data_IF_524564323874
#
_entry.id   IF_524564323874
#
_cell.length_a   1.000
_cell.length_b   1.000
_cell.length_c   1.000
_cell.angle_alpha   90.00
_cell.angle_beta   90.00
_cell.angle_gamma   90.00
#
_symmetry.space_group_name_H-M   'P 1'
#
loop_
_entity.id
_entity.type
_entity.pdbx_description
1 polymer ?
#
# COMPACT_ATOMS: atom_id res chain seq x y z
N UNK A 1 -0.78 -11.13 18.99
CA UNK A 1 -0.17 -10.56 18.05
C UNK A 1 0.32 -9.01 18.25
N UNK A 2 1.64 -8.97 18.04
CA UNK A 2 1.90 -7.72 18.69
C UNK A 2 1.43 -6.38 17.52
N UNK A 3 0.52 -5.14 18.33
CA UNK A 3 0.34 -3.93 17.30
C UNK A 3 1.27 -3.12 16.78
N UNK A 4 0.91 -3.06 15.83
CA UNK A 4 1.48 -2.42 14.59
C UNK A 4 1.17 -0.81 14.96
N UNK A 5 2.32 0.16 15.60
CA UNK A 5 2.22 1.66 15.78
C UNK A 5 2.40 2.29 14.89
N UNK A 6 2.67 1.76 13.30
CA UNK A 6 3.01 2.55 12.24
C UNK A 6 2.82 2.28 11.26
N UNK A 7 2.44 2.86 9.79
CA UNK A 7 2.27 2.42 8.55
C UNK A 7 3.37 3.00 7.75
N UNK A 8 3.95 2.67 6.92
CA UNK A 8 4.94 2.90 5.95
C UNK A 8 3.87 4.31 4.75
N UNK A 9 4.68 5.01 4.66
CA UNK A 9 4.27 6.41 3.53
C UNK A 9 5.02 6.18 2.56
N UNK A 10 4.81 5.86 1.59
CA UNK A 10 5.81 6.18 0.67
C UNK A 10 6.12 7.67 0.31
N UNK A 11 7.28 8.43 0.22
CA UNK A 11 7.60 9.87 0.25
C UNK A 11 7.06 10.25 -1.30
N UNK A 12 6.78 9.49 -2.69
CA UNK A 12 6.39 9.53 -4.33
C UNK A 12 5.37 9.81 -3.72
N UNK A 13 4.08 9.72 -2.53
CA UNK A 13 2.58 9.39 -2.55
C UNK A 13 1.86 10.34 -3.54
N UNK A 14 2.44 11.62 -3.71
CA UNK A 14 2.24 12.41 -4.39
C UNK A 14 2.20 12.67 -6.21
N UNK A 15 3.07 11.87 -6.34
CA UNK A 15 3.63 11.50 -7.78
C UNK A 15 3.17 10.28 -8.38
N UNK A 16 2.03 9.74 -7.42
CA UNK A 16 1.19 8.45 -7.49
C UNK A 16 0.28 9.08 -8.56
N UNK A 17 0.20 8.41 -9.86
CA UNK A 17 -0.99 8.97 -10.78
C UNK A 17 -2.91 8.91 -10.08
N UNK A 18 -2.76 7.82 -9.50
CA UNK A 18 -3.95 7.70 -8.70
C UNK A 18 -4.30 8.90 -7.53
N UNK A 19 -3.70 9.07 -6.64
CA UNK A 19 -3.47 9.79 -5.87
C UNK A 19 -3.58 11.30 -6.70
N UNK A 20 -2.64 11.56 -7.80
CA UNK A 20 -3.00 13.32 -8.32
C UNK A 20 -4.72 12.80 -9.26
N UNK A 21 -4.65 12.07 -9.14
CA UNK A 21 -6.79 11.78 -10.09
C UNK A 21 -7.77 12.11 -8.69
N UNK A 22 -7.45 11.72 -7.54
CA UNK A 22 -8.07 11.95 -6.50
C UNK A 22 -8.10 13.53 -6.03
N UNK A 23 -6.74 13.97 -6.16
CA UNK A 23 -6.73 15.42 -5.71
C UNK A 23 -7.17 16.02 -6.83
N UNK A 24 -7.86 16.33 -8.00
CA UNK A 24 -7.94 17.08 -8.73
C UNK A 24 -9.70 17.36 -8.45
N UNK A 25 -10.25 15.69 -8.11
CA UNK A 25 -11.86 16.28 -7.81
C UNK A 25 -11.93 17.37 -6.81
N UNK A 26 -12.91 17.94 -7.17
CA UNK A 26 -13.86 18.96 -6.55
C UNK A 26 -13.59 19.18 -4.49
N UNK A 27 -13.59 17.64 -3.92
CA UNK A 27 -12.90 17.68 -2.52
C UNK A 27 -11.90 16.48 -2.52
N UNK A 28 -10.72 16.84 -3.22
CA UNK A 28 -10.14 16.41 -3.62
C UNK A 28 -8.83 16.08 -2.22
N UNK A 29 -8.67 16.95 -1.33
CA UNK A 29 -8.10 16.60 -0.04
C UNK A 29 -8.98 15.95 0.92
N UNK A 30 -10.74 16.24 0.80
CA UNK A 30 -10.76 15.26 1.55
C UNK A 30 -10.77 13.36 1.12
N UNK A 31 -10.69 13.18 0.13
CA UNK A 31 -10.68 11.69 -0.59
C UNK A 31 -9.15 11.56 -0.06
N UNK A 32 -8.30 12.52 -0.12
CA UNK A 32 -6.59 12.03 0.65
C UNK A 32 -6.80 11.89 1.48
N UNK A 33 -7.55 12.76 2.74
CA UNK A 33 -7.52 12.43 3.66
C UNK A 33 -8.14 10.88 4.22
N UNK A 34 -9.50 10.53 3.77
CA UNK A 34 -9.86 9.14 4.16
C UNK A 34 -8.83 8.23 3.87
N UNK A 35 -8.31 8.51 2.65
CA UNK A 35 -7.50 7.14 1.95
C UNK A 35 -6.32 6.85 2.80
N UNK A 36 -5.44 7.76 3.79
CA UNK A 36 -4.64 7.99 4.67
C UNK A 36 -5.46 7.61 5.97
N UNK A 37 -6.62 7.70 6.36
CA UNK A 37 -7.33 7.16 7.69
C UNK A 37 -7.50 5.41 7.02
N UNK A 38 -8.21 5.25 5.92
CA UNK A 38 -8.17 4.06 5.34
C UNK A 38 -7.09 3.08 5.88
N UNK A 39 -5.69 3.28 5.35
CA UNK A 39 -4.29 2.82 5.61
C UNK A 39 -4.32 2.90 7.28
N UNK A 40 -4.59 3.84 7.85
CA UNK A 40 -4.24 3.56 9.41
C UNK A 40 -5.06 2.57 10.16
N UNK A 41 -6.18 2.22 9.64
CA UNK A 41 -7.45 1.38 10.15
C UNK A 41 -6.78 -0.07 9.10
N UNK A 42 -6.60 -0.01 8.07
CA UNK A 42 -5.90 -1.34 7.89
C UNK A 42 -4.56 -1.53 8.35
N UNK A 43 -3.67 -0.98 9.38
CA UNK A 43 -2.64 -1.49 9.94
C UNK A 43 -2.80 -1.56 10.83
N UNK A 44 -4.11 -1.25 11.84
CA UNK A 44 -4.51 -1.13 13.40
C UNK A 44 -5.29 -2.79 13.08
N UNK A 45 -5.82 -3.24 12.20
CA UNK A 45 -6.56 -4.45 12.08
C UNK A 45 -5.15 -5.38 11.59
N UNK A 46 -3.92 -5.28 10.79
CA UNK A 46 -3.06 -6.09 11.02
C UNK A 46 -3.67 -7.04 10.32
N UNK A 47 -4.38 -7.27 9.49
CA UNK A 47 -4.91 -8.45 8.64
C UNK A 47 -4.82 -8.31 7.29
N UNK A 48 -3.29 -8.22 6.30
CA UNK A 48 -3.02 -7.60 5.14
C UNK A 48 -3.81 -7.09 4.41
N UNK A 49 -3.96 -5.85 5.13
CA UNK A 49 -4.60 -4.63 3.93
C UNK A 49 -6.45 -4.78 4.42
N UNK A 50 -6.95 -6.08 4.70
CA UNK A 50 -8.33 -6.28 5.53
C UNK A 50 -8.79 -5.06 6.51
N UNK A 51 -10.17 -4.84 6.07
CA UNK A 51 -10.97 -3.72 7.11
C UNK A 51 -11.37 -4.52 8.17
N UNK A 52 -11.68 -4.88 9.45
CA UNK A 52 -12.19 -5.34 10.22
C UNK A 52 -12.41 -4.29 11.46
N UNK A 53 -13.45 -4.77 12.27
CA UNK A 53 -13.70 -3.61 13.76
C UNK A 53 -13.49 -4.76 14.48
N UNK A 54 -13.41 -5.94 14.16
CA UNK A 54 -13.11 -7.12 15.70
C UNK A 54 -12.39 -8.29 14.82
N UNK A 55 -12.18 -9.42 15.36
CA UNK A 55 -11.21 -10.73 14.80
C UNK A 55 -11.92 -11.43 13.78
N UNK A 56 -13.56 -11.08 13.63
CA UNK A 56 -14.35 -11.83 12.42
C UNK A 56 -15.16 -10.90 11.59
N UNK A 57 -15.07 -9.81 12.27
CA UNK A 57 -16.22 -8.71 11.20
C UNK A 57 -15.99 -7.85 10.75
N UNK A 58 -16.17 -7.54 9.57
CA UNK A 58 -15.70 -6.93 8.61
C UNK A 58 -16.44 -5.61 8.82
N UNK A 59 -15.64 -4.27 8.29
CA UNK A 59 -16.06 -3.19 8.26
C UNK A 59 -17.24 -2.86 7.38
N UNK A 60 -18.95 -2.19 8.04
CA UNK A 60 -19.11 -2.01 6.83
C UNK A 60 -19.79 0.17 6.76
N UNK A 61 -20.13 0.25 6.07
CA UNK A 61 -21.22 1.55 5.50
C UNK A 61 -20.62 2.53 6.91
N UNK A 62 -21.80 1.59 7.90
CA UNK A 62 -22.01 2.49 8.36
C UNK A 62 -20.53 2.86 9.98
N UNK A 63 -20.44 1.62 9.85
CA UNK A 63 -19.06 1.89 11.31
C UNK A 63 -18.12 2.96 10.76
N UNK A 64 -17.73 2.70 9.06
CA UNK A 64 -16.74 4.37 8.73
C UNK A 64 -17.45 5.55 8.94
N UNK A 65 -18.34 5.62 8.71
CA UNK A 65 -19.23 7.15 9.11
C UNK A 65 -19.18 7.58 10.21
N UNK A 66 -19.22 6.64 10.98
CA UNK A 66 -18.78 6.85 12.88
C UNK A 66 -17.72 7.46 12.96
N UNK A 67 -16.19 7.01 12.26
CA UNK A 67 -14.69 7.11 12.47
C UNK A 67 -14.47 8.23 11.52
N UNK A 68 -14.97 8.12 10.22
CA UNK A 68 -14.55 9.44 8.94
C UNK A 68 -15.23 11.21 9.04
N UNK A 69 -16.46 10.45 9.46
CA UNK A 69 -17.39 12.09 10.08
C UNK A 69 -17.98 12.32 8.53
N UNK A 70 -17.98 11.18 7.67
CA UNK A 70 -19.28 11.54 6.43
C UNK A 70 -20.18 10.93 6.91
N UNK A 71 -21.28 11.54 5.43
CA UNK A 71 -22.26 10.87 5.50
C UNK A 71 -22.40 9.08 4.51
N UNK A 72 -23.07 8.30 4.85
CA UNK A 72 -23.32 7.15 4.30
C UNK A 72 -23.13 7.56 2.67
N UNK A 73 -23.98 8.06 2.30
CA UNK A 73 -23.75 8.59 0.40
C UNK A 73 -22.87 8.88 0.29
N UNK A 74 -22.00 9.70 1.40
CA UNK A 74 -20.60 10.94 0.45
C UNK A 74 -19.70 9.67 0.80
N UNK A 75 -19.39 8.85 1.89
CA UNK A 75 -18.49 7.72 1.83
C UNK A 75 -18.77 6.44 0.87
N UNK A 76 -19.95 6.38 0.49
CA UNK A 76 -20.13 4.99 -0.42
C UNK A 76 -19.52 5.58 -1.56
N UNK A 77 -19.77 6.65 -2.10
CA UNK A 77 -19.35 7.27 -3.55
C UNK A 77 -17.76 7.46 -3.06
N UNK A 78 -16.72 7.54 -1.97
CA UNK A 78 -15.61 7.72 -2.04
C UNK A 78 -14.87 6.42 -1.92
N UNK A 79 -15.47 5.29 -1.71
CA UNK A 79 -15.40 3.92 -1.58
C UNK A 79 -15.39 3.59 -2.95
N UNK A 80 -16.34 3.88 -4.13
CA UNK A 80 -16.38 3.37 -4.91
C UNK A 80 -15.05 3.90 -5.76
N UNK A 81 -15.27 5.60 -6.08
CA UNK A 81 -13.98 5.50 -6.23
C UNK A 81 -12.53 4.95 -6.34
N UNK A 82 -12.03 5.07 -4.89
CA UNK A 82 -10.99 3.73 -4.57
C UNK A 82 -11.00 2.48 -5.04
N UNK A 83 -12.03 2.07 -5.18
CA UNK A 83 -12.59 0.97 -6.31
C UNK A 83 -12.43 0.85 -7.83
N UNK A 84 -12.37 1.70 -7.85
CA UNK A 84 -12.53 2.10 -9.59
C UNK A 84 -11.22 2.38 -9.91
N UNK A 85 -10.90 3.44 -9.02
CA UNK A 85 -8.37 3.48 -9.35
C UNK A 85 -7.96 2.19 -9.25
N UNK A 86 -8.76 1.04 -8.38
CA UNK A 86 -7.94 0.11 -8.29
C UNK A 86 -7.19 -0.05 -6.65
N UNK A 87 -7.39 1.20 -5.70
CA UNK A 87 -7.22 1.20 -4.12
C UNK A 87 -7.64 0.42 -3.23
N UNK A 88 -9.26 -0.36 -3.40
CA UNK A 88 -9.25 -0.94 -2.53
C UNK A 88 -9.74 -2.12 -3.44
N UNK A 89 -10.46 -3.13 -3.25
CA UNK A 89 -10.85 -4.35 -3.22
C UNK A 89 -12.02 -4.55 -2.21
N UNK A 90 -13.17 -5.14 -3.00
CA UNK A 90 -13.84 -5.76 -2.21
C UNK A 90 -14.72 -7.44 -2.44
N UNK A 91 -14.25 -8.05 -1.66
CA UNK A 91 -14.27 -9.40 -1.46
C UNK A 91 -14.47 -10.28 -0.30
N UNK A 92 -15.64 -11.36 -0.52
CA UNK A 92 -16.12 -11.95 0.64
C UNK A 92 -16.78 -11.07 1.84
N UNK A 93 -16.96 -9.85 1.72
CA UNK A 93 -18.10 -9.13 2.17
C UNK A 93 -17.25 -8.14 3.44
N UNK A 94 -15.74 -7.55 2.46
CA UNK A 94 -15.12 -7.45 3.07
C UNK A 94 -14.18 -6.26 2.50
N UNK A 95 -13.62 -5.48 2.76
CA UNK A 95 -13.24 -4.12 1.95
C UNK A 95 -11.36 -4.68 2.39
N UNK A 96 -10.69 -4.80 1.46
CA UNK A 96 -9.20 -4.89 1.35
C UNK A 96 -8.82 -3.43 0.62
N UNK A 97 -7.42 -3.07 1.57
CA UNK A 97 -6.28 -2.26 0.55
C UNK A 97 -5.33 -2.73 -0.11
N UNK A 98 -5.59 -2.69 -1.72
CA UNK A 98 -4.85 -3.71 -2.50
C UNK A 98 -3.56 -3.46 -2.47
N UNK A 99 -2.75 -3.97 -2.58
CA UNK A 99 -1.02 -4.56 -2.65
C UNK A 99 -0.58 -4.16 -1.10
N UNK A 100 -0.99 -4.36 -0.53
CA UNK A 100 -1.09 -4.01 0.90
C UNK A 100 0.24 -4.81 1.85
N UNK A 101 0.79 -6.00 1.18
CA UNK A 101 1.80 -6.80 1.92
C UNK A 101 3.09 -6.45 1.07
N UNK A 102 2.91 -5.86 -0.39
CA UNK A 102 3.80 -5.25 -1.21
C UNK A 102 4.29 -3.98 0.08
N UNK A 103 3.57 -3.34 0.40
CA UNK A 103 3.97 -1.58 0.95
C UNK A 103 4.52 -1.70 2.55
N UNK A 104 3.78 -3.04 3.21
CA UNK A 104 3.06 -3.01 4.70
C UNK A 104 3.99 -3.93 5.13
N UNK A 105 4.92 -5.12 4.50
CA UNK A 105 5.21 -5.89 5.13
C UNK A 105 6.44 -6.16 5.78
N UNK A 106 5.99 -6.29 6.96
CA UNK A 106 6.95 -6.06 8.47
C UNK A 106 8.03 -7.43 8.29
N UNK A 107 8.29 -8.47 6.89
CA UNK A 107 8.47 -9.58 7.50
C UNK A 107 10.24 -9.55 6.27
N UNK A 108 10.17 -8.39 5.62
CA UNK A 108 11.08 -7.77 4.47
C UNK A 108 11.99 -7.09 5.22
N UNK A 109 11.32 -6.56 7.07
CA UNK A 109 12.66 -5.83 7.46
C UNK A 109 13.16 -6.68 8.65
N UNK A 110 12.35 -7.74 8.73
CA UNK A 110 12.75 -8.95 9.74
C UNK A 110 14.57 -9.69 8.98
N UNK A 111 13.93 -9.51 7.39
CA UNK A 111 15.08 -10.20 7.03
C UNK A 111 15.80 -9.41 6.60
N UNK A 112 16.31 -8.05 5.87
CA UNK A 112 16.92 -7.13 6.13
C UNK A 112 17.88 -7.44 7.38
N UNK A 113 17.54 -7.24 8.85
CA UNK A 113 17.97 -7.48 10.23
C UNK A 113 18.58 -8.97 10.16
N UNK A 114 17.86 -9.89 9.39
CA UNK A 114 18.74 -11.36 9.99
C UNK A 114 19.59 -11.25 8.79
N UNK A 115 19.87 -10.40 7.93
CA UNK A 115 20.95 -10.11 6.26
C UNK A 115 22.05 -10.19 7.24
N UNK A 116 22.09 -9.16 7.87
CA UNK A 116 23.15 -8.16 8.33
C UNK A 116 23.87 -8.52 10.01
N UNK A 117 22.75 -9.88 10.38
CA UNK A 117 23.31 -10.64 11.31
C UNK A 117 24.11 -12.43 10.89
N UNK A 118 23.95 -12.39 9.63
CA UNK A 118 24.45 -13.66 9.29
C UNK A 118 25.59 -13.19 7.97
N UNK A 119 25.90 -11.88 7.57
CA UNK A 119 27.55 -11.19 6.69
C UNK A 119 28.91 -11.85 7.88
N UNK A 120 28.38 -11.37 9.35
CA UNK A 120 29.61 -11.46 9.94
C UNK A 120 30.10 -13.23 9.97
N UNK A 121 29.38 -14.41 9.55
CA UNK A 121 29.24 -15.79 9.54
C UNK A 121 30.00 -16.22 8.20
N UNK A 122 30.20 -15.49 6.84
CA UNK A 122 29.99 -16.16 5.97
C UNK A 122 30.97 -15.40 4.16
N UNK A 123 31.85 -15.28 4.21
CA UNK A 123 32.71 -14.95 2.67
C UNK A 123 32.27 -15.82 1.76
N UNK A 124 31.17 -16.52 1.58
CA UNK A 124 31.15 -17.52 0.55
C UNK A 124 30.08 -17.33 -0.53
N UNK A 125 28.90 -16.24 0.11
CA UNK A 125 27.92 -15.72 -0.33
C UNK A 125 27.90 -14.41 -1.39
N UNK A 126 29.40 -13.91 -1.58
CA UNK A 126 29.61 -12.58 -2.52
C UNK A 126 29.34 -12.79 -3.38
N UNK A 127 29.29 -13.87 -4.37
CA UNK A 127 29.24 -13.71 -5.87
C UNK A 127 27.64 -14.09 -6.10
N UNK A 128 27.03 -14.47 -5.74
CA UNK A 128 25.15 -14.61 -5.72
C UNK A 128 24.73 -13.06 -6.05
N UNK A 129 24.95 -12.06 -4.90
CA UNK A 129 24.35 -10.36 -5.49
C UNK A 129 24.87 -10.00 -6.20
N UNK A 130 26.20 -9.98 -6.99
CA UNK A 130 26.39 -9.38 -8.20
C UNK A 130 25.85 -9.49 -9.30
N UNK A 131 24.83 -11.28 -9.64
CA UNK A 131 24.44 -11.33 -10.89
C UNK A 131 22.96 -10.47 -10.79
N UNK A 132 22.05 -10.97 -9.29
CA UNK A 132 20.98 -9.87 -8.72
C UNK A 132 20.89 -8.50 -9.60
N UNK A 133 22.52 -7.78 -8.92
CA UNK A 133 22.30 -6.55 -9.23
C UNK A 133 22.48 -5.84 -10.63
N UNK A 134 23.24 -7.20 -11.16
CA UNK A 134 23.51 -6.76 -13.19
C UNK A 134 22.16 -7.19 -13.25
N UNK A 135 21.45 -8.24 -12.85
CA UNK A 135 19.91 -8.20 -13.96
C UNK A 135 18.71 -6.78 -13.34
N UNK A 136 19.06 -6.63 -12.01
CA UNK A 136 18.31 -5.46 -11.55
C UNK A 136 18.45 -4.25 -12.85
N UNK A 137 20.27 -4.37 -12.84
CA UNK A 137 20.84 -2.79 -13.79
C UNK A 137 20.26 -3.14 -15.18
N UNK A 138 20.27 -4.30 -15.73
CA UNK A 138 19.84 -4.68 -17.00
C UNK A 138 18.39 -4.10 -17.58
N UNK A 139 17.48 -4.27 -16.63
CA UNK A 139 15.89 -4.16 -16.62
C UNK A 139 15.57 -2.98 -16.28
N UNK A 140 16.47 -1.91 -15.49
CA UNK A 140 15.96 -0.66 -15.17
C UNK A 140 17.04 0.08 -16.75
N UNK A 141 17.96 -0.33 -17.58
CA UNK A 141 18.40 0.21 -18.58
C UNK A 141 17.34 -0.23 -19.71
N UNK A 142 16.69 -1.35 -19.97
CA UNK A 142 15.71 -1.45 -20.51
C UNK A 142 14.42 -0.61 -20.28
N UNK A 143 14.41 -0.27 -19.08
CA UNK A 143 13.33 0.45 -18.60
C UNK A 143 12.87 2.61 -19.09
N UNK A 144 14.68 2.36 -19.07
CA UNK A 144 14.76 3.87 -19.49
C UNK A 144 14.87 4.37 -21.44
N UNK A 145 14.87 2.88 -21.70
CA UNK A 145 14.83 3.16 -23.51
C UNK A 145 13.49 2.79 -23.80
N UNK A 146 12.56 2.90 -23.14
CA UNK A 146 10.83 2.48 -23.37
C UNK A 146 10.32 4.08 -22.27
N UNK A 147 10.69 5.29 -22.59
CA UNK A 147 10.40 6.59 -22.44
C UNK A 147 8.67 6.73 -23.33
N UNK A 148 8.07 5.99 -23.25
CA UNK A 148 6.65 5.70 -23.35
C UNK A 148 5.64 5.73 -21.83
N UNK A 149 4.76 6.27 -22.03
CA UNK A 149 3.77 6.68 -21.08
C UNK A 149 3.50 5.85 -20.17
N UNK A 150 3.96 4.80 -20.09
CA UNK A 150 3.92 3.12 -19.18
C UNK A 150 4.62 3.49 -17.59
N UNK A 151 5.74 4.93 -17.34
CA UNK A 151 6.29 4.55 -16.40
C UNK A 151 5.58 5.20 -15.27
N UNK A 152 4.17 5.55 -15.29
CA UNK A 152 3.40 5.99 -13.83
C UNK A 152 3.04 4.64 -13.52
N UNK A 153 3.04 3.85 -13.54
CA UNK A 153 2.84 2.02 -13.00
C UNK A 153 3.49 1.54 -11.95
N UNK A 154 4.47 2.24 -11.46
CA UNK A 154 4.89 1.46 -10.73
C UNK A 154 4.72 2.24 -9.15
N UNK A 155 3.73 2.66 -8.95
CA UNK A 155 3.16 2.95 -7.58
C UNK A 155 1.86 2.80 -7.33
N UNK A 156 1.36 1.32 -6.97
CA UNK A 156 0.41 0.74 -6.93
C UNK A 156 0.05 0.76 -5.82
N UNK A 157 -0.58 1.62 -5.02
CA UNK A 157 -1.41 1.91 -4.19
C UNK A 157 -2.67 0.92 -3.96
#
# INVERSE_FOLDING_TARGET
>A
MGQVGWIKLNIGIFSNRKIKILLREREGDTYFRIWIQILTIAGECNRDGGLYISDNTPFKIKDFTNIIGKSSKTFTKILQKFIDLGMLIYKNDTYFVKNWSKYQSVDKLKKIGKSNKVIEENEVEKSFDNNAQEEIRKEEDRKESRIDESNFETLDW
#
